data_IF_399128136909
#
_entry.id   IF_399128136909
#
_cell.length_a   1.000
_cell.length_b   1.000
_cell.length_c   1.000
_cell.angle_alpha   90.00
_cell.angle_beta   90.00
_cell.angle_gamma   90.00
#
_symmetry.space_group_name_H-M   'P 1'
#
loop_
_entity.id
_entity.type
_entity.pdbx_description
1 polymer ?
#
# COMPACT_ATOMS: atom_id res chain seq x y z
N UNK A 1 -4.64 16.69 24.08
CA UNK A 1 -5.55 15.92 24.37
C UNK A 1 -6.89 16.00 23.34
N UNK A 2 -6.97 16.51 21.91
CA UNK A 2 -8.16 16.77 21.41
C UNK A 2 -8.20 15.88 20.00
N UNK A 3 -6.97 14.95 19.71
CA UNK A 3 -7.16 14.25 18.83
C UNK A 3 -7.52 12.69 18.77
N UNK A 4 -8.45 12.80 20.00
CA UNK A 4 -9.20 10.94 19.78
C UNK A 4 -10.84 11.12 19.35
N UNK A 5 -11.30 12.29 19.62
CA UNK A 5 -12.42 12.91 19.55
C UNK A 5 -13.14 13.18 17.70
N UNK A 6 -12.05 13.71 17.14
CA UNK A 6 -12.04 13.85 16.14
C UNK A 6 -11.98 12.59 14.63
N UNK A 7 -11.02 11.75 15.46
CA UNK A 7 -10.83 10.53 15.18
C UNK A 7 -11.85 9.42 15.02
N UNK A 8 -12.47 9.37 16.16
CA UNK A 8 -13.51 8.72 16.16
C UNK A 8 -14.94 9.21 15.73
N UNK A 9 -15.13 10.47 15.57
CA UNK A 9 -16.38 11.27 14.98
C UNK A 9 -16.06 10.86 13.45
N UNK A 10 -14.90 10.91 12.99
CA UNK A 10 -14.64 10.92 11.24
C UNK A 10 -14.63 9.41 11.07
N UNK A 11 -14.31 8.41 11.99
CA UNK A 11 -14.60 7.01 11.70
C UNK A 11 -16.34 6.21 12.15
N UNK A 12 -17.15 6.86 12.91
CA UNK A 12 -18.40 7.17 12.91
C UNK A 12 -19.19 7.39 11.43
N UNK A 13 -18.80 8.52 10.80
CA UNK A 13 -19.45 9.35 9.81
C UNK A 13 -19.29 8.68 8.57
N UNK A 14 -17.96 8.03 8.68
CA UNK A 14 -17.41 6.96 7.66
C UNK A 14 -17.96 5.44 7.33
N UNK A 15 -18.17 5.16 8.99
CA UNK A 15 -18.96 3.96 8.96
C UNK A 15 -20.58 4.28 8.57
N UNK A 16 -20.98 5.43 8.74
CA UNK A 16 -22.51 5.35 8.71
C UNK A 16 -22.75 5.85 6.77
N UNK A 17 -21.82 6.40 6.10
CA UNK A 17 -21.76 6.88 4.95
C UNK A 17 -21.37 5.25 3.92
N UNK A 18 -20.51 4.77 4.28
CA UNK A 18 -19.71 3.58 3.42
C UNK A 18 -19.58 2.74 4.26
N UNK A 19 -20.72 1.27 5.01
CA UNK A 19 -20.50 0.82 5.72
C UNK A 19 -19.49 -0.52 5.37
N UNK A 20 -19.33 -1.22 4.15
CA UNK A 20 -18.74 -2.24 3.73
C UNK A 20 -17.58 -1.77 2.89
N UNK A 21 -17.03 -0.56 2.89
CA UNK A 21 -16.00 -0.07 2.24
C UNK A 21 -15.08 -0.09 3.46
N UNK A 22 -15.56 0.72 4.69
CA UNK A 22 -14.77 1.15 6.28
C UNK A 22 -14.55 -0.28 6.09
N UNK A 23 -15.54 -1.15 6.48
CA UNK A 23 -15.39 -2.64 7.24
C UNK A 23 -14.23 -3.23 6.21
N UNK A 24 -14.43 -3.20 5.36
CA UNK A 24 -13.58 -4.14 3.97
C UNK A 24 -11.96 -3.99 4.13
N UNK A 25 -11.75 -2.03 4.37
CA UNK A 25 -10.51 -1.50 4.21
C UNK A 25 -9.86 -1.90 5.54
N UNK A 26 -10.69 -1.73 6.78
CA UNK A 26 -10.20 -2.00 8.05
C UNK A 26 -9.69 -3.47 8.30
N UNK A 27 -10.53 -4.09 7.69
CA UNK A 27 -9.81 -5.84 7.91
C UNK A 27 -8.97 -5.93 6.93
N UNK A 28 -8.72 -5.09 5.75
CA UNK A 28 -7.79 -5.21 4.83
C UNK A 28 -6.37 -4.82 5.25
N UNK A 29 -6.58 -3.59 6.39
CA UNK A 29 -5.37 -3.20 6.64
C UNK A 29 -5.13 -3.99 8.06
N UNK A 30 -5.74 -4.77 8.87
CA UNK A 30 -5.39 -4.81 9.56
C UNK A 30 -4.73 -6.46 9.21
N UNK A 31 -5.02 -7.04 8.24
CA UNK A 31 -4.01 -8.29 7.60
C UNK A 31 -3.10 -7.95 6.98
N UNK A 32 -2.87 -6.63 6.14
CA UNK A 32 -1.20 -6.08 5.91
C UNK A 32 -0.66 -5.90 7.39
N UNK A 33 -1.19 -4.79 8.01
CA UNK A 33 -0.34 -4.26 9.52
C UNK A 33 0.06 -5.94 10.09
N UNK A 34 -0.69 -7.05 10.12
CA UNK A 34 -0.36 -8.18 10.75
C UNK A 34 0.73 -8.94 9.73
N UNK A 35 0.81 -8.87 8.91
CA UNK A 35 1.85 -9.75 7.96
C UNK A 35 3.42 -8.40 8.31
N UNK A 36 3.21 -7.28 8.06
CA UNK A 36 4.13 -6.26 8.03
C UNK A 36 4.49 -6.36 9.36
N UNK A 37 3.90 -6.30 10.69
CA UNK A 37 4.58 -7.06 11.42
C UNK A 37 5.21 -7.97 12.09
N UNK A 38 4.62 -9.09 11.47
CA UNK A 38 5.63 -10.81 11.32
C UNK A 38 7.02 -9.87 11.05
N UNK A 39 6.96 -9.84 9.49
CA UNK A 39 8.21 -9.74 8.80
C UNK A 39 9.01 -8.35 9.57
N UNK A 40 8.75 -7.48 10.26
CA UNK A 40 9.01 -6.63 11.25
C UNK A 40 10.01 -7.24 12.67
N UNK A 41 9.49 -7.94 13.02
CA UNK A 41 10.05 -8.68 13.95
C UNK A 41 10.83 -10.02 13.92
N UNK A 42 10.35 -10.94 13.08
CA UNK A 42 11.09 -12.32 12.61
C UNK A 42 11.81 -12.04 11.24
N UNK A 43 11.93 -10.92 10.43
CA UNK A 43 12.30 -11.11 9.40
C UNK A 43 13.50 -10.54 9.41
N UNK A 44 14.64 -11.99 8.66
CA UNK A 44 16.23 -11.91 8.72
C UNK A 44 16.59 -11.26 7.39
N UNK A 45 17.22 -10.42 7.42
CA UNK A 45 17.67 -9.72 6.39
C UNK A 45 18.71 -9.66 5.45
N UNK A 46 19.41 -11.34 5.45
CA UNK A 46 19.87 -12.07 4.98
C UNK A 46 19.85 -12.62 3.62
N UNK A 47 18.15 -12.71 3.45
CA UNK A 47 17.72 -12.87 2.20
C UNK A 47 17.02 -11.98 1.42
N UNK A 48 16.87 -11.16 1.03
CA UNK A 48 16.65 -10.35 -0.19
C UNK A 48 16.65 -10.62 -1.08
N UNK A 49 15.28 -10.15 -2.17
CA UNK A 49 15.14 -10.12 -3.70
C UNK A 49 14.46 -11.63 -4.26
N UNK A 50 14.20 -11.48 -5.41
CA UNK A 50 13.44 -12.82 -5.80
C UNK A 50 14.32 -14.30 -5.86
N UNK A 51 15.52 -14.04 -6.45
CA UNK A 51 16.71 -14.60 -6.62
C UNK A 51 16.97 -15.25 -5.26
N UNK A 52 16.94 -14.37 -3.86
CA UNK A 52 16.93 -14.69 -2.73
C UNK A 52 15.82 -16.05 -1.95
N UNK A 53 14.65 -15.21 -2.40
CA UNK A 53 13.46 -16.00 -1.98
C UNK A 53 13.34 -17.23 -2.77
N UNK A 54 14.17 -17.28 -4.13
CA UNK A 54 13.98 -18.66 -5.45
C UNK A 54 15.06 -19.93 -4.44
N UNK A 55 15.89 -19.31 -4.19
CA UNK A 55 17.19 -20.05 -3.43
C UNK A 55 16.35 -20.71 -2.14
N UNK A 56 15.94 -19.87 -1.10
CA UNK A 56 15.22 -20.48 0.02
C UNK A 56 14.41 -21.46 -0.04
N UNK A 57 13.62 -20.97 -1.26
CA UNK A 57 12.34 -21.86 -1.99
C UNK A 57 12.44 -23.34 -1.81
N UNK A 58 13.75 -23.43 -2.33
CA UNK A 58 14.33 -24.65 -3.18
C UNK A 58 14.81 -25.38 -2.07
N UNK A 59 15.73 -24.57 -0.76
CA UNK A 59 16.11 -25.34 1.05
C UNK A 59 14.80 -25.41 1.63
N UNK A 60 13.62 -25.21 1.25
CA UNK A 60 12.53 -25.65 1.80
C UNK A 60 12.42 -24.60 3.45
N UNK A 61 13.09 -23.50 3.49
CA UNK A 61 12.94 -22.46 4.37
C UNK A 61 11.93 -21.98 4.06
N UNK A 62 10.70 -21.71 4.98
CA UNK A 62 9.65 -20.76 4.58
C UNK A 62 10.18 -19.28 5.33
N UNK A 63 10.47 -18.04 4.26
CA UNK A 63 10.76 -17.05 4.92
C UNK A 63 9.86 -16.28 5.01
N UNK A 64 10.14 -14.97 6.07
CA UNK A 64 8.95 -14.02 6.51
C UNK A 64 8.44 -13.63 5.06
N UNK A 65 9.16 -13.72 3.83
CA UNK A 65 9.02 -12.72 2.82
C UNK A 65 7.52 -13.45 1.86
N UNK A 66 7.48 -14.91 1.97
CA UNK A 66 7.18 -15.87 1.22
C UNK A 66 5.66 -15.90 2.29
N UNK A 67 5.92 -15.84 3.46
CA UNK A 67 4.67 -15.71 4.55
C UNK A 67 3.87 -14.53 3.90
N UNK A 68 4.52 -13.54 3.90
CA UNK A 68 3.79 -12.02 3.73
C UNK A 68 3.13 -12.15 2.28
N UNK A 69 3.79 -12.57 1.29
CA UNK A 69 3.60 -13.03 -0.19
C UNK A 69 2.05 -13.46 -0.57
N UNK A 70 1.67 -14.96 0.92
CA UNK A 70 0.80 -15.76 0.74
C UNK A 70 -0.39 -15.02 1.21
N UNK A 71 0.03 -14.68 2.64
CA UNK A 71 -1.37 -14.88 3.99
C UNK A 71 -1.40 -13.01 2.97
N UNK A 72 -0.19 -12.13 2.56
CA UNK A 72 -0.62 -10.54 1.73
C UNK A 72 -1.74 -10.77 0.17
N UNK A 73 -1.45 -11.88 -0.24
CA UNK A 73 -2.30 -12.10 -1.40
C UNK A 73 -3.82 -12.99 -1.34
N UNK A 74 -3.56 -13.57 0.16
CA UNK A 74 -4.93 -14.20 0.44
C UNK A 74 -5.87 -13.29 0.93
N UNK A 75 -5.22 -12.72 1.64
CA UNK A 75 -6.11 -11.43 2.47
C UNK A 75 -6.81 -9.93 1.03
N UNK A 76 -5.97 -9.77 0.08
CA UNK A 76 -6.44 -9.42 -0.84
C UNK A 76 -7.04 -10.19 -1.59
N UNK A 77 -7.04 -11.23 -2.08
CA UNK A 77 -8.29 -12.06 -2.38
C UNK A 77 -9.74 -12.14 -2.10
N UNK A 78 -9.47 -11.98 -0.75
CA UNK A 78 -10.66 -12.47 0.18
C UNK A 78 -11.05 -10.81 0.22
N UNK A 79 -10.31 -9.94 0.21
CA UNK A 79 -11.22 -8.42 -0.14
C UNK A 79 -11.88 -8.07 -1.37
N UNK A 80 -10.95 -8.72 -2.52
CA UNK A 80 -11.85 -8.34 -3.68
C UNK A 80 -12.86 -9.01 -4.09
N UNK A 81 -12.94 -10.40 -3.43
CA UNK A 81 -14.17 -11.46 -3.29
C UNK A 81 -15.47 -10.61 -2.52
N UNK A 82 -15.29 -9.89 -1.16
CA UNK A 82 -16.72 -9.40 -0.38
C UNK A 82 -16.97 -8.00 -1.26
N UNK A 83 -15.94 -7.51 -2.21
CA UNK A 83 -16.30 -6.36 -2.62
C UNK A 83 -16.97 -6.23 -3.98
N UNK A 84 -16.51 -7.51 -4.26
CA UNK A 84 -17.40 -8.02 -5.41
C UNK A 84 -19.04 -8.66 -5.06
N UNK A 85 -19.18 -8.51 -4.16
CA UNK A 85 -20.95 -9.08 -3.82
C UNK A 85 -21.42 -7.35 -3.20
N UNK A 86 -21.03 -6.28 -3.88
CA UNK A 86 -21.37 -5.01 -3.55
C UNK A 86 -20.89 -4.24 -4.73
N UNK A 87 -20.40 -4.45 -5.74
CA UNK A 87 -19.91 -3.78 -6.70
C UNK A 87 -20.14 -4.94 -7.77
N UNK A 88 -21.56 -4.28 -8.74
CA UNK A 88 -22.37 -5.16 -9.70
C UNK A 88 -20.61 -5.79 -10.53
N UNK A 89 -19.99 -6.38 -10.65
CA UNK A 89 -18.62 -6.63 -10.88
C UNK A 89 -17.91 -8.13 -11.31
N UNK A 90 -18.91 -8.49 -10.74
CA UNK A 90 -18.70 -10.09 -10.37
C UNK A 90 -17.97 -11.08 -11.09
N UNK A 91 -17.38 -10.85 -12.71
CA UNK A 91 -16.54 -11.52 -13.20
C UNK A 91 -14.80 -11.52 -12.84
N UNK A 92 -14.58 -13.02 -12.91
CA UNK A 92 -13.29 -13.49 -12.32
C UNK A 92 -12.22 -12.53 -12.82
N UNK A 93 -11.98 -12.03 -13.86
CA UNK A 93 -11.04 -11.25 -14.10
C UNK A 93 -11.16 -9.94 -13.68
N UNK A 94 -11.94 -9.45 -13.33
CA UNK A 94 -12.23 -8.42 -12.60
C UNK A 94 -11.73 -7.97 -11.16
N UNK A 95 -12.27 -9.56 -10.70
CA UNK A 95 -11.61 -10.12 -9.09
C UNK A 95 -10.15 -10.02 -8.86
N UNK A 96 -9.45 -10.91 -9.84
CA UNK A 96 -7.70 -11.07 -9.95
C UNK A 96 -7.46 -9.75 -10.01
N UNK A 97 -7.75 -8.73 -11.00
CA UNK A 97 -7.19 -7.80 -11.14
C UNK A 97 -7.19 -6.86 -9.87
N UNK A 98 -8.28 -6.92 -8.86
CA UNK A 98 -8.82 -5.93 -8.16
C UNK A 98 -7.93 -6.80 -6.64
N UNK A 99 -7.79 -7.83 -7.04
CA UNK A 99 -6.70 -8.45 -5.98
C UNK A 99 -5.07 -8.73 -5.98
N UNK A 100 -4.35 -8.08 -7.27
CA UNK A 100 -3.78 -8.25 -7.76
C UNK A 100 -3.40 -6.27 -7.64
N UNK A 101 -4.19 -5.43 -8.01
CA UNK A 101 -4.04 -4.43 -7.59
C UNK A 101 -3.54 -3.62 -6.10
N UNK A 102 -4.37 -4.23 -5.02
CA UNK A 102 -4.59 -4.55 -3.87
C UNK A 102 -2.73 -4.97 -3.73
N UNK A 103 -2.21 -6.09 -3.89
CA UNK A 103 -1.43 -7.20 -3.46
C UNK A 103 0.22 -6.12 -4.15
N UNK A 104 -0.49 -5.83 -4.98
CA UNK A 104 1.27 -4.83 -5.51
C UNK A 104 0.85 -3.48 -5.40
N UNK A 105 0.24 -2.73 -4.53
CA UNK A 105 0.31 -1.43 -4.63
C UNK A 105 1.18 -1.68 -2.60
N UNK A 106 0.03 -2.84 -1.93
CA UNK A 106 0.67 -3.08 -0.82
C UNK A 106 2.79 -2.71 -1.00
N UNK A 107 3.11 -3.78 -1.73
CA UNK A 107 4.54 -4.47 -2.11
C UNK A 107 5.31 -3.26 -2.65
N UNK A 108 4.39 -2.30 -3.93
CA UNK A 108 5.08 -1.25 -4.32
C UNK A 108 5.56 0.04 -3.16
N UNK A 109 4.61 -0.08 -1.99
CA UNK A 109 4.77 1.10 -1.09
C UNK A 109 5.99 0.92 -0.54
N UNK A 110 6.28 -0.69 -0.28
CA UNK A 110 6.86 -1.42 0.52
C UNK A 110 8.35 -1.44 0.03
N UNK A 111 8.37 -1.11 -1.58
CA UNK A 111 9.38 -1.10 -2.29
C UNK A 111 10.13 0.61 -2.02
N UNK A 112 9.45 1.08 -1.89
CA UNK A 112 9.64 2.69 -1.43
C UNK A 112 10.19 2.72 0.06
N UNK A 113 9.91 2.39 0.78
CA UNK A 113 10.11 2.53 2.46
C UNK A 113 12.00 2.10 2.89
N UNK A 114 12.55 2.33 2.05
CA UNK A 114 13.88 1.87 2.22
C UNK A 114 15.01 3.78 2.71
N UNK A 115 14.06 4.55 2.33
CA UNK A 115 14.51 5.71 3.04
C UNK A 115 13.78 6.83 3.39
N UNK A 116 13.64 7.41 4.78
CA UNK A 116 13.10 8.48 5.29
C UNK A 116 12.41 8.81 4.45
N UNK A 117 10.89 9.24 5.09
CA UNK A 117 9.54 10.12 4.36
C UNK A 117 9.11 9.08 2.75
N UNK A 118 9.98 8.28 2.43
CA UNK A 118 9.58 7.56 0.97
C UNK A 118 8.27 7.26 0.79
N UNK A 119 7.63 6.46 1.70
CA UNK A 119 6.56 5.28 1.88
C UNK A 119 5.78 6.43 1.85
N UNK A 120 5.45 6.98 3.02
CA UNK A 120 4.70 7.91 3.29
C UNK A 120 4.46 9.22 1.94
N UNK A 121 5.15 9.95 1.20
CA UNK A 121 5.21 10.73 0.17
C UNK A 121 4.41 9.87 -0.87
N UNK A 122 5.01 8.77 -1.23
CA UNK A 122 4.35 7.30 -2.38
C UNK A 122 2.90 7.60 -1.76
N UNK A 123 2.27 7.40 -0.75
CA UNK A 123 1.20 7.29 -0.12
C UNK A 123 0.28 8.66 -0.78
N UNK A 124 0.85 9.85 -0.01
CA UNK A 124 0.45 11.42 -0.39
C UNK A 124 -0.05 11.85 -1.87
N UNK A 125 0.69 11.43 -2.41
CA UNK A 125 1.04 11.82 -4.41
C UNK A 125 0.19 10.43 -4.85
N UNK A 126 0.27 9.42 -4.80
CA UNK A 126 -1.01 8.05 -5.29
C UNK A 126 -2.17 8.50 -4.71
N UNK A 127 -2.61 9.03 -3.46
CA UNK A 127 -3.67 9.47 -3.33
C UNK A 127 -4.36 10.35 -4.24
N UNK A 128 -3.39 11.43 -4.63
CA UNK A 128 -3.27 12.76 -5.16
C UNK A 128 -3.73 12.71 -6.79
N UNK A 129 -2.79 11.46 -7.18
CA UNK A 129 -3.17 10.82 -8.42
C UNK A 129 -4.73 10.14 -8.76
N UNK A 130 -4.87 9.39 -7.59
CA UNK A 130 -6.20 8.49 -7.77
C UNK A 130 -6.96 9.62 -7.43
N UNK A 131 -7.12 10.77 -7.11
CA UNK A 131 -8.16 11.98 -6.75
C UNK A 131 -8.95 12.23 -8.73
N UNK A 132 -7.52 12.53 -8.90
CA UNK A 132 -7.55 13.20 -10.39
C UNK A 132 -8.16 12.32 -11.40
N UNK A 133 -8.13 11.06 -11.42
CA UNK A 133 -8.53 10.14 -12.54
C UNK A 133 -9.61 9.30 -11.77
N UNK A 134 -10.26 9.68 -10.55
CA UNK A 134 -11.73 8.91 -10.03
C UNK A 134 -13.05 8.84 -10.69
N UNK A 135 -13.78 8.12 -11.37
CA UNK A 135 -14.49 7.68 -11.78
C UNK A 135 -15.73 7.91 -9.94
N UNK A 136 -15.44 7.57 -8.83
CA UNK A 136 -16.22 7.72 -8.00
C UNK A 136 -15.39 8.61 -6.51
N UNK A 137 -14.93 9.84 -6.98
CA UNK A 137 -14.11 10.62 -6.49
C UNK A 137 -14.73 10.86 -5.00
N UNK A 138 -15.95 10.42 -4.22
CA UNK A 138 -16.12 10.91 -3.20
C UNK A 138 -16.10 9.48 -2.11
N UNK A 139 -15.52 8.25 -2.91
CA UNK A 139 -15.02 7.41 -1.94
C UNK A 139 -13.88 7.89 -1.63
N UNK A 140 -13.05 8.63 -1.85
CA UNK A 140 -11.27 8.94 -1.27
C UNK A 140 -11.41 9.53 0.20
N UNK A 141 -12.78 10.40 0.49
CA UNK A 141 -12.70 10.46 1.76
C UNK A 141 -12.70 9.64 2.74
N UNK A 142 -12.88 8.08 2.77
CA UNK A 142 -12.61 6.66 2.97
C UNK A 142 -10.87 6.92 3.95
N UNK A 143 -9.99 7.62 2.87
CA UNK A 143 -8.74 7.62 3.15
C UNK A 143 -8.37 9.35 4.28
N UNK A 144 -9.12 9.80 3.92
CA UNK A 144 -8.76 11.08 4.98
C UNK A 144 -8.44 10.55 6.53
N UNK A 145 -8.49 9.72 7.18
CA UNK A 145 -8.08 9.15 8.26
C UNK A 145 -6.97 8.49 8.53
N UNK A 146 -6.73 7.67 7.17
CA UNK A 146 -5.18 7.64 7.13
C UNK A 146 -3.99 8.25 6.59
N UNK A 147 -4.55 9.41 6.02
CA UNK A 147 -3.91 10.77 5.52
C UNK A 147 -3.67 11.04 6.46
N UNK A 148 -3.77 12.12 7.36
CA UNK A 148 -4.22 12.70 8.68
C UNK A 148 -3.27 12.22 9.84
N UNK A 149 -3.61 11.03 9.59
CA UNK A 149 -2.38 10.41 11.01
C UNK A 149 -1.30 9.91 10.10
N UNK A 150 -0.82 10.22 9.00
CA UNK A 150 0.42 9.72 8.20
C UNK A 150 0.88 10.95 8.21
N UNK A 151 -0.17 12.28 8.41
CA UNK A 151 0.84 13.62 8.08
C UNK A 151 1.19 13.86 9.57
N UNK A 152 0.06 13.51 10.69
CA UNK A 152 1.00 13.56 12.07
C UNK A 152 2.29 13.14 12.01
N UNK A 153 2.14 11.98 11.33
CA UNK A 153 3.56 10.82 11.64
C UNK A 153 5.10 10.92 10.95
N UNK A 154 4.42 11.38 9.45
CA UNK A 154 5.86 11.93 8.43
C UNK A 154 6.62 12.68 9.02
N UNK A 155 6.78 13.90 9.65
CA UNK A 155 8.00 14.48 10.53
C UNK A 155 9.07 13.94 10.86
N UNK A 156 8.27 12.88 12.04
CA UNK A 156 9.18 11.94 12.66
C UNK A 156 9.82 11.19 11.44
N UNK A 157 9.08 10.59 10.61
CA UNK A 157 9.82 9.53 9.31
C UNK A 157 11.24 10.53 8.48
N UNK A 158 10.86 11.60 8.29
CA UNK A 158 11.73 12.69 7.08
C UNK A 158 12.75 12.89 8.34
N UNK A 159 12.44 13.29 9.35
CA UNK A 159 13.58 13.51 10.49
C UNK A 159 14.45 12.18 10.57
N UNK A 160 14.09 10.99 10.24
CA UNK A 160 14.65 9.50 10.44
C UNK A 160 14.70 9.00 12.06
N UNK A 161 13.68 9.77 12.60
CA UNK A 161 13.53 9.53 14.02
C UNK A 161 12.31 8.22 14.27
N UNK A 162 11.80 8.06 13.24
CA UNK A 162 11.38 6.80 13.32
C UNK A 162 11.37 6.23 11.57
N UNK A 163 11.06 4.91 11.72
CA UNK A 163 10.66 4.65 10.01
C UNK A 163 9.30 3.76 10.17
N UNK A 164 8.70 3.50 8.91
CA UNK A 164 7.52 3.21 8.54
C UNK A 164 7.24 1.87 8.87
N UNK A 165 8.33 1.40 7.83
CA UNK A 165 8.60 -0.54 8.34
C UNK A 165 7.60 -1.11 7.76
N UNK A 166 7.79 -2.32 7.41
CA UNK A 166 7.33 -3.45 6.87
C UNK A 166 5.41 -3.64 7.46
N UNK A 167 5.26 -2.94 8.29
CA UNK A 167 3.69 -2.74 8.91
C UNK A 167 3.25 -1.44 8.56
N UNK A 168 4.16 -0.46 8.65
CA UNK A 168 3.25 1.15 7.82
C UNK A 168 3.40 0.88 6.39
N UNK A 169 4.05 0.27 6.03
CA UNK A 169 4.22 0.66 4.64
C UNK A 169 3.21 -0.30 3.75
N UNK A 170 3.34 -1.39 4.32
CA UNK A 170 2.00 -2.43 3.48
C UNK A 170 0.73 -2.44 3.81
N UNK A 171 0.28 -1.36 5.11
CA UNK A 171 -0.76 -0.80 5.17
C UNK A 171 -1.12 0.45 4.36
N UNK A 172 -0.13 1.15 4.32
CA UNK A 172 -0.47 2.22 3.35
C UNK A 172 -0.78 1.92 2.00
N UNK A 173 0.22 1.03 1.06
CA UNK A 173 -0.29 0.37 -0.20
C UNK A 173 -1.26 -0.21 0.24
N UNK A 174 -1.77 -1.12 1.27
CA UNK A 174 -2.84 -1.82 0.40
C UNK A 174 -4.19 -0.86 0.66
N UNK A 175 -3.88 0.43 1.34
CA UNK A 175 -5.10 1.23 0.95
C UNK A 175 -5.22 2.10 0.23
N UNK A 176 -3.96 2.37 -0.21
CA UNK A 176 -3.71 2.84 -2.02
C UNK A 176 -4.29 2.03 -2.61
N UNK A 177 -4.22 1.00 -3.08
CA UNK A 177 -5.16 -0.35 -3.76
C UNK A 177 -6.27 -0.50 -3.48
N UNK A 178 -7.36 -0.83 -2.42
CA UNK A 178 -8.84 -0.93 -2.02
C UNK A 178 -9.02 0.65 -2.04
N UNK A 179 -8.85 2.03 -2.13
CA UNK A 179 -9.10 3.06 -2.87
C UNK A 179 -8.90 3.05 -4.94
N UNK A 180 -8.20 2.49 -5.17
CA UNK A 180 -8.23 2.75 -6.23
C UNK A 180 -9.55 1.70 -6.79
N UNK A 181 -9.66 -0.05 -6.23
CA UNK A 181 -10.77 -0.37 -6.23
C UNK A 181 -12.09 0.57 -6.38
N UNK A 182 -12.19 1.07 -5.31
CA UNK A 182 -13.45 1.61 -4.76
C UNK A 182 -13.46 2.94 -5.91
N UNK A 183 -12.53 3.42 -5.95
CA UNK A 183 -12.71 4.84 -7.24
C UNK A 183 -12.13 4.51 -8.43
N UNK A 184 -11.87 3.69 -9.50
CA UNK A 184 -11.32 3.88 -10.59
C UNK A 184 -12.65 2.91 -11.42
N UNK A 185 -12.68 3.26 -12.99
CA UNK A 185 -13.22 2.42 -13.81
C UNK A 185 -12.37 1.30 -13.79
N UNK A 186 -12.96 -0.11 -14.61
CA UNK A 186 -12.30 -1.24 -15.13
C UNK A 186 -10.93 -0.90 -15.86
N UNK A 187 -11.36 0.22 -17.07
CA UNK A 187 -9.99 0.47 -17.41
C UNK A 187 -8.72 1.29 -17.03
N UNK A 188 -9.29 1.89 -16.10
CA UNK A 188 -8.10 2.84 -15.20
C UNK A 188 -7.50 2.01 -14.55
N UNK A 189 -8.41 0.71 -13.54
CA UNK A 189 -7.81 -0.33 -13.27
C UNK A 189 -6.67 -1.05 -13.42
N UNK A 190 -7.11 -1.22 -15.07
CA UNK A 190 -5.94 -1.94 -15.84
C UNK A 190 -4.58 -1.30 -15.92
N UNK A 191 -5.25 -0.10 -16.26
CA UNK A 191 -3.59 0.55 -16.63
C UNK A 191 -2.97 0.94 -14.97
N UNK A 192 -3.52 0.75 -13.86
CA UNK A 192 -2.71 0.65 -12.86
C UNK A 192 -2.20 -0.50 -12.84
N UNK A 193 -3.05 -1.92 -12.72
CA UNK A 193 -2.06 -2.88 -12.56
C UNK A 193 -1.01 -3.04 -13.84
N UNK A 194 -0.76 -2.61 -15.21
CA UNK A 194 0.64 -2.71 -15.89
C UNK A 194 1.43 -1.65 -15.12
N UNK A 195 1.37 -0.22 -14.83
CA UNK A 195 2.04 0.40 -14.31
C UNK A 195 2.42 -0.73 -12.93
N UNK A 196 2.47 -1.10 -11.98
CA UNK A 196 2.43 -1.54 -10.78
C UNK A 196 3.29 -2.70 -11.47
N UNK A 197 2.87 -3.86 -12.37
CA UNK A 197 3.69 -4.64 -12.75
C UNK A 197 5.02 -4.40 -13.40
N UNK A 198 4.64 -2.94 -14.50
CA UNK A 198 5.65 -2.46 -14.70
C UNK A 198 6.97 -1.60 -13.87
N UNK A 199 6.21 -1.54 -12.69
CA UNK A 199 7.38 -0.81 -11.57
C UNK A 199 8.26 -2.18 -10.88
N UNK A 200 7.45 -3.44 -10.19
CA UNK A 200 7.97 -4.61 -9.98
C UNK A 200 8.75 -5.16 -10.85
N UNK A 201 8.98 -5.74 -12.34
CA UNK A 201 10.00 -5.72 -13.26
C UNK A 201 10.93 -5.08 -13.12
N UNK A 202 10.79 -3.64 -13.18
CA UNK A 202 11.88 -2.56 -13.08
C UNK A 202 12.20 -3.00 -12.00
N UNK A 203 11.88 -3.03 -10.84
CA UNK A 203 12.56 -2.82 -9.58
C UNK A 203 13.42 -4.39 -9.44
N UNK A 204 13.18 -5.43 -10.22
CA UNK A 204 14.21 -6.77 -10.09
C UNK A 204 15.52 -5.97 -10.70
N UNK A 205 15.00 -5.66 -11.95
CA UNK A 205 16.85 -5.23 -12.82
C UNK A 205 17.34 -4.12 -12.53
N UNK A 206 16.79 -3.15 -11.60
CA UNK A 206 17.13 -1.98 -11.43
C UNK A 206 16.87 -1.17 -10.17
N UNK A 207 17.78 -1.11 -9.04
CA UNK A 207 17.47 0.14 -7.99
C UNK A 207 16.83 1.03 -7.95
N UNK A 208 15.11 1.25 -7.39
CA UNK A 208 14.79 2.05 -7.52
C UNK A 208 15.20 3.94 -7.18
N UNK A 209 16.36 3.17 -6.48
CA UNK A 209 17.35 4.28 -5.51
C UNK A 209 17.77 4.83 -7.32
N UNK A 210 18.51 4.21 -7.59
CA UNK A 210 19.47 4.46 -8.76
C UNK A 210 18.20 5.36 -9.68
N UNK A 211 17.47 5.09 -9.73
CA UNK A 211 16.42 5.88 -10.69
C UNK A 211 16.25 7.32 -10.07
N UNK A 212 15.38 7.21 -8.89
CA UNK A 212 15.39 8.34 -8.19
C UNK A 212 16.69 9.44 -7.98
N UNK A 213 17.54 8.93 -7.87
CA UNK A 213 18.67 9.92 -8.23
C UNK A 213 19.36 10.43 -9.46
N UNK A 214 18.56 9.83 -10.67
CA UNK A 214 19.51 9.89 -11.85
C UNK A 214 18.09 11.10 -12.04
N UNK A 215 17.50 11.45 -11.86
CA UNK A 215 15.80 12.27 -11.90
C UNK A 215 15.99 13.54 -11.26
N UNK A 216 16.06 14.70 -11.79
CA UNK A 216 16.25 16.29 -11.15
C UNK A 216 14.97 15.63 -10.20
N UNK A 217 13.39 15.81 -11.04
CA UNK A 217 12.23 15.70 -10.08
C UNK A 217 12.07 15.21 -9.15
N UNK A 218 12.53 13.37 -9.54
CA UNK A 218 12.37 12.63 -8.40
C UNK A 218 12.99 12.56 -7.06
N UNK A 219 14.23 13.08 -7.56
CA UNK A 219 15.42 13.34 -6.40
C UNK A 219 14.88 14.50 -5.79
N UNK A 220 14.51 16.02 -6.46
CA UNK A 220 13.88 16.95 -5.92
C UNK A 220 13.21 16.59 -4.49
N UNK A 221 11.88 15.87 -4.69
CA UNK A 221 10.95 15.11 -4.13
C UNK A 221 11.04 14.20 -3.26
N UNK A 222 12.27 13.73 -3.86
CA UNK A 222 13.08 12.75 -2.36
C UNK A 222 13.75 13.51 -1.32
N UNK A 223 14.16 14.33 -1.69
CA UNK A 223 14.93 15.33 -0.70
C UNK A 223 13.55 16.15 0.55
N UNK A 224 12.99 16.81 -0.35
CA UNK A 224 12.21 17.27 0.20
C UNK A 224 11.59 16.89 1.70
N UNK A 225 11.51 18.31 2.33
CA UNK A 225 11.47 17.83 3.86
C UNK A 225 12.01 17.00 4.64
N UNK A 226 13.38 16.48 4.03
CA UNK A 226 14.44 15.58 5.11
C UNK A 226 15.15 16.44 5.87
N UNK A 227 15.44 15.97 6.92
CA UNK A 227 16.75 17.42 7.72
C UNK A 227 18.30 16.21 7.19
N UNK A 228 18.79 16.68 6.34
CA UNK A 228 20.50 16.51 6.43
C UNK A 228 20.99 15.84 7.63
#
# INVERSE_FOLDING_TARGET
MVVPFFWIAAGVLLRLYFPWQALSLLMLMMAFGFAGMIDDFLGNRAQSGLRGHWRALRSGELTTGAFKAIFGGAAAFAFAIFVARFMDNGNLAVLVMNALIVALSANAVNLFDLRPGRAGKVFVFGLAALFLVAFSPERITLMFPILAALLGYLPFDMSAKAMMGDTGSNVLGAALGACAVFTLSPLAGLILLLLLIGLHVTAEFTSLNKIIENSVVLKAIDRWGRKE
#
